data_IF_203267502690
#
_entry.id   IF_203267502690
#
_cell.length_a   1.000
_cell.length_b   1.000
_cell.length_c   1.000
_cell.angle_alpha   90.00
_cell.angle_beta   90.00
_cell.angle_gamma   90.00
#
_symmetry.space_group_name_H-M   'P 1'
#
loop_
_entity.id
_entity.type
_entity.pdbx_description
1 polymer ?
#
# COMPACT_ATOMS: atom_id res chain seq x y z
N UNK A 1 5.73 11.81 -12.43
CA UNK A 1 7.08 12.38 -12.75
C UNK A 1 8.12 10.60 -12.32
N UNK A 2 8.63 9.87 -13.56
CA UNK A 2 9.59 9.39 -12.50
C UNK A 2 11.07 9.16 -13.95
N UNK A 3 11.69 8.32 -13.68
CA UNK A 3 13.06 8.28 -14.81
C UNK A 3 13.16 6.72 -15.04
N UNK A 4 13.84 6.26 -16.03
CA UNK A 4 14.30 5.36 -16.66
C UNK A 4 15.93 5.58 -16.71
N UNK A 5 16.82 4.73 -15.82
CA UNK A 5 18.04 4.66 -15.73
C UNK A 5 18.87 3.42 -16.20
N UNK A 6 20.06 3.68 -17.19
CA UNK A 6 20.86 2.26 -17.90
C UNK A 6 21.78 3.03 -18.50
N UNK A 7 22.88 2.13 -18.45
CA UNK A 7 23.81 2.48 -19.03
C UNK A 7 24.47 2.45 -20.70
N UNK A 8 22.92 1.81 -21.21
CA UNK A 8 23.14 1.37 -22.28
C UNK A 8 22.13 2.54 -23.17
N UNK A 9 23.14 2.91 -23.81
CA UNK A 9 23.32 4.60 -24.66
C UNK A 9 22.45 4.01 -25.89
N UNK A 10 22.34 2.70 -26.80
CA UNK A 10 21.90 2.81 -27.79
C UNK A 10 20.18 1.81 -27.27
N UNK A 11 19.64 1.58 -26.30
CA UNK A 11 18.97 1.54 -25.70
C UNK A 11 18.09 2.75 -25.45
N UNK A 12 18.60 3.65 -24.71
CA UNK A 12 17.90 4.53 -24.21
C UNK A 12 17.53 5.33 -25.38
N UNK A 13 18.33 5.68 -26.24
CA UNK A 13 17.62 6.09 -27.45
C UNK A 13 16.84 5.94 -28.19
N UNK A 14 16.11 4.20 -28.31
CA UNK A 14 14.94 3.75 -28.72
C UNK A 14 13.90 3.73 -28.11
N UNK A 15 14.41 3.83 -26.43
CA UNK A 15 13.10 4.68 -25.67
C UNK A 15 13.11 5.90 -26.06
N UNK A 16 13.90 6.63 -25.88
CA UNK A 16 13.44 7.98 -25.82
C UNK A 16 12.11 8.51 -27.68
N UNK A 17 13.33 7.49 -28.37
CA UNK A 17 12.27 8.29 -29.53
C UNK A 17 10.62 7.17 -29.47
N UNK A 18 10.54 6.11 -28.91
CA UNK A 18 9.42 5.51 -28.50
C UNK A 18 8.34 6.38 -27.82
N UNK A 19 8.92 7.01 -26.78
CA UNK A 19 8.50 8.12 -25.93
C UNK A 19 7.40 9.07 -26.64
N UNK A 20 7.95 9.57 -27.63
CA UNK A 20 7.11 10.85 -28.83
C UNK A 20 5.79 10.02 -29.31
N UNK A 21 5.42 8.46 -28.93
CA UNK A 21 4.30 8.30 -29.23
C UNK A 21 3.22 7.54 -28.26
N UNK A 22 3.97 7.57 -27.30
CA UNK A 22 3.28 7.32 -25.90
C UNK A 22 3.03 8.91 -25.28
N UNK A 23 3.86 9.77 -25.12
CA UNK A 23 4.14 10.81 -24.07
C UNK A 23 4.64 12.14 -24.37
N UNK A 24 5.24 11.80 -25.05
CA UNK A 24 6.35 13.02 -25.72
C UNK A 24 7.08 13.74 -24.57
N UNK A 25 6.78 14.57 -24.11
CA UNK A 25 7.39 14.90 -22.82
C UNK A 25 6.17 15.66 -21.54
N UNK A 26 7.26 15.52 -20.38
CA UNK A 26 5.95 15.72 -19.45
C UNK A 26 5.96 17.52 -19.13
N UNK A 27 4.96 17.79 -18.98
CA UNK A 27 4.88 19.24 -18.39
C UNK A 27 5.67 20.35 -17.24
N UNK A 28 5.98 21.33 -18.38
CA UNK A 28 7.05 21.82 -17.60
C UNK A 28 6.97 22.79 -16.08
N UNK A 29 5.15 22.71 -15.59
CA UNK A 29 4.99 22.88 -14.22
C UNK A 29 5.30 21.35 -13.29
N UNK A 30 5.05 20.15 -13.86
CA UNK A 30 5.32 18.95 -13.07
C UNK A 30 7.24 18.80 -13.00
N UNK A 31 7.46 19.12 -13.83
CA UNK A 31 9.09 18.89 -13.68
C UNK A 31 9.98 19.79 -12.84
N UNK A 32 9.43 21.32 -12.96
CA UNK A 32 9.48 22.50 -11.73
C UNK A 32 9.34 21.97 -10.39
N UNK A 33 8.29 21.18 -10.04
CA UNK A 33 7.55 20.61 -8.63
C UNK A 33 8.65 19.21 -8.49
N UNK A 34 8.95 18.61 -9.06
CA UNK A 34 9.95 17.15 -9.24
C UNK A 34 11.40 17.59 -8.72
N UNK A 35 12.07 19.01 -9.68
CA UNK A 35 13.24 19.52 -9.34
C UNK A 35 13.08 20.34 -8.06
N UNK A 36 11.99 20.58 -7.14
CA UNK A 36 11.81 21.44 -5.80
C UNK A 36 11.60 20.01 -5.06
N UNK A 37 11.21 18.77 -5.41
CA UNK A 37 11.05 17.60 -4.55
C UNK A 37 12.57 17.13 -4.23
N UNK A 38 13.05 16.92 -5.61
CA UNK A 38 14.49 15.77 -5.67
C UNK A 38 15.61 16.47 -4.80
N UNK A 39 15.48 18.08 -4.93
CA UNK A 39 16.52 18.75 -4.27
C UNK A 39 15.99 19.31 -2.33
N UNK A 40 14.92 18.97 -2.03
CA UNK A 40 14.43 18.93 -0.82
C UNK A 40 14.50 17.08 -0.35
N UNK A 41 15.09 16.46 -0.87
CA UNK A 41 14.57 14.48 -1.05
C UNK A 41 14.73 14.16 0.64
N UNK A 42 15.62 15.22 1.57
CA UNK A 42 16.32 14.36 2.81
C UNK A 42 15.21 14.90 3.55
N UNK A 43 14.37 16.28 3.73
CA UNK A 43 13.06 16.38 4.06
C UNK A 43 11.97 15.37 3.95
N UNK A 44 11.25 15.15 2.16
CA UNK A 44 10.58 14.18 2.10
C UNK A 44 10.79 13.08 2.47
N UNK A 45 11.98 12.41 2.59
CA UNK A 45 11.92 11.03 2.70
C UNK A 45 12.01 10.84 4.62
N UNK A 46 12.34 11.88 5.21
CA UNK A 46 12.31 12.08 6.36
C UNK A 46 11.02 12.36 7.14
N UNK A 47 10.00 13.02 6.46
CA UNK A 47 8.50 13.12 6.73
C UNK A 47 8.04 11.82 6.34
N UNK A 48 7.92 11.51 5.25
CA UNK A 48 7.38 10.14 5.04
C UNK A 48 7.84 9.27 5.33
N UNK A 49 9.17 8.74 5.72
CA UNK A 49 9.92 7.55 6.21
C UNK A 49 9.70 7.22 7.79
N UNK A 50 8.97 8.50 8.42
CA UNK A 50 8.66 8.45 10.05
C UNK A 50 6.86 8.46 9.99
N UNK A 51 6.10 8.76 9.13
CA UNK A 51 5.09 8.71 9.38
C UNK A 51 4.92 7.05 8.96
N UNK A 52 5.83 6.52 8.13
CA UNK A 52 5.60 5.16 7.45
C UNK A 52 6.11 3.94 9.26
N UNK A 53 7.02 4.50 9.90
CA UNK A 53 7.50 4.04 10.84
C UNK A 53 6.38 3.97 12.31
N UNK A 54 5.98 5.05 12.41
CA UNK A 54 4.84 5.02 13.52
C UNK A 54 3.65 4.13 13.02
N UNK A 55 3.11 4.07 11.87
CA UNK A 55 2.03 3.48 11.23
C UNK A 55 2.13 2.18 11.25
N UNK A 56 3.85 1.48 10.80
CA UNK A 56 3.92 -0.02 11.11
C UNK A 56 3.52 -0.63 12.57
N UNK A 57 4.52 0.39 13.15
CA UNK A 57 4.03 -0.22 14.98
C UNK A 57 2.81 -0.38 15.13
N UNK A 58 1.79 0.58 14.84
CA UNK A 58 0.55 0.31 14.86
C UNK A 58 0.07 -1.00 14.41
N UNK A 59 0.55 -0.96 13.25
CA UNK A 59 0.07 -2.72 12.34
C UNK A 59 0.52 -3.37 13.13
N UNK A 60 2.04 -3.51 13.75
CA UNK A 60 2.24 -4.81 14.40
C UNK A 60 1.89 -5.08 15.30
N UNK A 61 1.25 -4.05 15.96
CA UNK A 61 0.71 -4.28 17.33
C UNK A 61 -1.31 -4.71 16.96
N UNK A 62 -1.51 -4.49 15.94
CA UNK A 62 -3.14 -5.17 15.40
C UNK A 62 -2.91 -6.36 15.47
N UNK A 63 -2.05 -7.01 14.74
CA UNK A 63 -1.60 -8.05 13.92
C UNK A 63 -1.64 -9.06 14.73
N UNK A 64 -0.34 -8.61 15.68
CA UNK A 64 -0.21 -9.43 17.42
C UNK A 64 -1.32 -9.54 17.78
N UNK A 65 -2.07 -8.93 18.16
CA UNK A 65 -3.63 -8.96 18.61
C UNK A 65 -4.64 -10.05 17.98
N UNK A 66 -3.73 -10.08 16.74
CA UNK A 66 -5.18 -10.96 15.96
C UNK A 66 -4.53 -12.31 15.13
N UNK A 67 -3.25 -12.45 15.97
CA UNK A 67 -2.08 -13.80 14.99
C UNK A 67 -3.31 -14.62 14.41
N UNK A 68 -4.32 -15.40 15.35
CA UNK A 68 -4.79 -16.60 14.74
C UNK A 68 -5.56 -16.47 13.84
N UNK A 69 -6.15 -15.12 13.70
CA UNK A 69 -7.20 -14.45 12.30
C UNK A 69 -5.73 -14.33 10.96
N UNK A 70 -5.11 -13.18 11.54
CA UNK A 70 -4.38 -13.01 10.45
C UNK A 70 -2.70 -13.83 10.58
N UNK A 71 -2.50 -13.68 9.45
CA UNK A 71 -1.10 -13.88 9.12
C UNK A 71 -0.22 -12.95 8.36
N UNK A 72 0.46 -12.24 9.45
CA UNK A 72 1.10 -10.93 8.92
C UNK A 72 2.82 -11.13 8.95
N UNK A 73 3.44 -10.86 7.39
CA UNK A 73 4.59 -10.77 7.65
C UNK A 73 5.46 -8.85 7.08
N UNK A 74 5.86 -8.58 8.23
CA UNK A 74 6.36 -7.88 8.55
C UNK A 74 6.78 -7.09 7.22
N UNK A 75 6.59 -5.92 6.58
CA UNK A 75 7.08 -5.06 5.39
C UNK A 75 8.48 -4.99 5.31
N UNK A 76 9.63 -5.09 4.57
CA UNK A 76 11.01 -4.44 5.18
C UNK A 76 11.09 -3.12 4.93
N UNK A 77 10.44 -2.59 3.76
CA UNK A 77 10.58 -1.63 2.76
C UNK A 77 8.83 -1.33 2.46
N UNK A 78 8.38 0.02 1.85
CA UNK A 78 7.25 0.58 1.25
C UNK A 78 6.02 0.93 2.29
N UNK A 79 5.07 0.79 1.73
CA UNK A 79 4.03 1.11 2.62
C UNK A 79 2.77 0.48 2.19
N UNK A 80 2.88 -0.60 1.96
CA UNK A 80 1.72 -1.85 1.47
C UNK A 80 1.96 -3.14 2.59
N UNK A 81 1.28 -3.55 3.13
CA UNK A 81 1.63 -4.98 3.79
C UNK A 81 -0.02 -5.95 2.92
N UNK A 82 0.79 -7.11 3.05
CA UNK A 82 -0.13 -8.35 2.49
C UNK A 82 -0.57 -8.93 3.36
N UNK A 83 -1.20 -9.36 3.92
CA UNK A 83 -1.16 -10.33 5.19
C UNK A 83 -2.71 -10.96 4.56
N UNK A 84 -2.75 -12.39 5.04
CA UNK A 84 -3.14 -13.63 5.21
C UNK A 84 -4.21 -13.61 6.01
N UNK A 85 -5.61 -13.43 5.59
CA UNK A 85 -6.97 -13.74 6.34
C UNK A 85 -7.04 -15.36 6.73
N UNK A 86 -6.93 -16.06 7.66
CA UNK A 86 -7.00 -17.37 8.26
C UNK A 86 -8.40 -17.66 8.57
N UNK A 87 -9.26 -16.54 8.81
CA UNK A 87 -11.05 -16.49 8.56
C UNK A 87 -11.70 -17.94 7.70
N UNK A 88 -12.67 -18.38 7.77
CA UNK A 88 -13.48 -19.01 6.30
C UNK A 88 -14.35 -17.62 5.53
N UNK A 89 -14.10 -16.57 6.08
CA UNK A 89 -14.86 -15.57 5.35
C UNK A 89 -13.59 -15.21 4.23
N UNK A 90 -14.16 -15.10 2.94
CA UNK A 90 -13.46 -14.98 1.85
C UNK A 90 -13.36 -13.59 1.72
N UNK A 91 -11.83 -12.45 0.90
CA UNK A 91 -11.42 -11.69 1.43
C UNK A 91 -11.81 -10.71 0.54
N UNK A 92 -12.63 -10.90 -0.31
CA UNK A 92 -13.61 -10.05 -1.33
C UNK A 92 -15.05 -10.05 -0.70
N UNK A 93 -15.63 -10.61 -0.20
CA UNK A 93 -16.55 -10.12 0.85
C UNK A 93 -16.17 -9.18 1.93
N UNK A 94 -14.95 -9.54 2.63
CA UNK A 94 -14.80 -8.88 3.48
C UNK A 94 -13.98 -7.30 3.12
N UNK A 95 -13.46 -7.20 1.69
CA UNK A 95 -13.24 -5.70 1.32
C UNK A 95 -14.22 -4.89 0.97
N UNK A 96 -15.26 -5.27 0.30
CA UNK A 96 -16.70 -5.02 0.12
C UNK A 96 -17.39 -4.31 1.27
N UNK A 97 -17.51 -5.35 2.80
CA UNK A 97 -18.21 -4.89 3.38
C UNK A 97 -17.42 -4.08 4.76
N UNK A 98 -15.93 -3.86 4.79
CA UNK A 98 -15.39 -2.82 5.47
C UNK A 98 -15.49 -2.08 4.77
N UNK A 99 -15.62 -1.82 3.39
CA UNK A 99 -16.05 -0.28 2.87
C UNK A 99 -17.39 0.13 2.99
N UNK A 100 -18.56 -0.94 3.32
CA UNK A 100 -19.45 -0.51 3.49
C UNK A 100 -20.07 0.22 4.84
N UNK A 101 -19.33 -0.87 5.92
CA UNK A 101 -19.51 -0.84 6.69
C UNK A 101 -18.66 0.43 7.89
N UNK A 102 -17.62 0.35 7.31
CA UNK A 102 -16.59 1.00 8.41
C UNK A 102 -16.08 2.03 7.28
N UNK A 103 -16.12 2.03 6.10
CA UNK A 103 -15.52 2.84 5.59
C UNK A 103 -13.95 2.77 5.19
N UNK A 104 -13.63 2.01 5.22
CA UNK A 104 -12.27 1.16 5.50
C UNK A 104 -11.45 0.38 3.89
N UNK A 105 -11.18 1.29 3.18
CA UNK A 105 -10.80 0.42 1.48
C UNK A 105 -9.59 -0.58 2.14
N UNK A 106 -9.62 -1.56 1.78
CA UNK A 106 -8.22 -2.66 1.38
C UNK A 106 -8.50 -3.50 -0.52
N UNK A 107 -7.62 -3.82 -0.61
CA UNK A 107 -7.63 -4.46 -1.88
C UNK A 107 -7.78 -6.23 -1.87
N UNK A 108 -8.71 -7.12 -2.48
CA UNK A 108 -8.27 -8.04 -2.08
C UNK A 108 -7.23 -8.45 -3.26
N UNK A 109 -6.33 -9.83 -3.16
CA UNK A 109 -5.77 -10.54 -3.02
C UNK A 109 -5.75 -10.86 -4.76
N UNK A 110 -7.14 -11.30 -5.33
CA UNK A 110 -7.79 -11.71 -6.75
C UNK A 110 -7.34 -10.93 -7.28
N UNK A 111 -7.34 -9.47 -7.36
CA UNK A 111 -6.76 -7.97 -7.87
C UNK A 111 -5.19 -8.50 -8.61
N UNK A 112 -4.26 -8.84 -8.04
CA UNK A 112 -3.08 -9.49 -8.33
C UNK A 112 -2.78 -10.63 -9.14
N UNK A 113 -4.43 -11.38 -9.29
CA UNK A 113 -4.08 -13.55 -9.54
C UNK A 113 -2.79 -14.07 -8.67
N UNK A 114 -3.13 -13.81 -7.42
CA UNK A 114 -2.48 -14.37 -6.01
C UNK A 114 -3.74 -15.53 -5.56
N UNK A 115 -3.44 -16.66 -5.19
CA UNK A 115 -3.91 -17.62 -4.52
C UNK A 115 -4.10 -17.23 -3.22
N UNK A 116 -5.21 -17.80 -2.64
CA UNK A 116 -5.24 -17.78 -1.11
C UNK A 116 -6.31 -16.26 -0.88
N UNK A 117 -6.49 -16.46 0.64
CA UNK A 117 -7.56 -15.45 0.82
C UNK A 117 -6.34 -14.06 2.04
N UNK A 118 -5.95 -13.64 0.94
CA UNK A 118 -4.71 -12.32 1.10
C UNK A 118 -5.65 -10.78 0.83
N UNK A 119 -5.72 -9.65 1.04
CA UNK A 119 -5.85 -8.34 0.98
C UNK A 119 -4.42 -7.61 1.31
N UNK A 120 -4.34 -6.72 -0.01
CA UNK A 120 -3.22 -5.24 0.29
C UNK A 120 -3.88 -4.10 1.33
N UNK A 121 -3.32 -3.69 1.89
CA UNK A 121 -3.19 -2.54 2.93
C UNK A 121 -2.11 -1.63 2.76
N UNK A 122 -2.26 -0.51 2.48
CA UNK A 122 -1.42 0.56 2.55
C UNK A 122 -1.70 1.66 3.73
N UNK A 123 -0.35 1.70 4.45
CA UNK A 123 0.17 2.60 5.77
C UNK A 123 1.23 3.75 4.80
N UNK A 124 0.34 4.13 4.37
CA UNK A 124 1.50 5.51 3.81
C UNK A 124 0.90 6.67 4.62
N UNK A 125 -0.68 6.84 5.07
CA UNK A 125 -1.40 8.09 5.21
C UNK A 125 -1.74 8.41 6.51
N UNK A 126 -1.60 9.63 6.68
CA UNK A 126 -1.67 9.81 8.33
C UNK A 126 -3.21 9.64 9.00
N UNK A 127 -3.98 9.30 8.08
CA UNK A 127 -5.33 8.92 9.03
C UNK A 127 -5.33 7.20 9.08
N UNK A 128 -4.04 6.55 9.01
CA UNK A 128 -4.12 5.09 8.81
C UNK A 128 -4.98 4.56 11.02
N UNK A 129 -4.80 5.61 11.47
CA UNK A 129 -5.31 5.26 12.92
C UNK A 129 -6.65 5.03 12.84
N UNK A 130 -7.48 5.82 12.13
CA UNK A 130 -9.10 5.53 11.98
C UNK A 130 -9.38 4.51 11.20
N UNK A 131 -8.39 3.97 9.76
CA UNK A 131 -8.69 3.32 9.16
C UNK A 131 -8.84 1.95 9.75
N UNK A 132 -7.64 2.02 10.68
CA UNK A 132 -7.41 0.60 11.65
C UNK A 132 -8.35 0.16 12.62
N UNK A 133 -9.01 1.24 13.08
CA UNK A 133 -9.94 1.40 14.29
C UNK A 133 -11.09 1.05 13.74
N UNK A 134 -11.48 0.94 12.36
CA UNK A 134 -12.61 0.68 11.72
C UNK A 134 -12.31 -0.69 11.21
N UNK A 135 -11.20 -1.56 11.00
CA UNK A 135 -11.09 -2.66 10.77
C UNK A 135 -10.87 -3.86 12.07
N UNK A 136 -10.37 -2.90 13.26
CA UNK A 136 -10.66 -3.48 14.29
C UNK A 136 -11.98 -3.49 14.53
N UNK A 137 -12.85 -2.55 14.94
CA UNK A 137 -14.48 -2.58 15.05
C UNK A 137 -15.25 -3.94 14.23
N UNK A 138 -14.90 -4.13 12.75
CA UNK A 138 -15.29 -5.13 12.05
C UNK A 138 -14.48 -6.48 12.33
N UNK A 139 -13.34 -6.71 12.61
CA UNK A 139 -12.94 -7.99 12.81
C UNK A 139 -12.95 -8.49 14.51
N UNK A 140 -13.46 -7.49 15.48
CA UNK A 140 -14.45 -8.12 16.25
C UNK A 140 -15.47 -8.27 16.59
N UNK A 141 -16.66 -7.92 15.70
CA UNK A 141 -17.87 -8.15 15.14
C UNK A 141 -18.02 -9.15 14.57
N UNK A 142 -16.95 -9.60 13.45
CA UNK A 142 -17.18 -11.11 12.12
C UNK A 142 -15.88 -11.87 12.60
N UNK A 143 -14.98 -11.62 13.05
CA UNK A 143 -14.26 -12.76 13.22
C UNK A 143 -13.39 -13.35 14.27
N UNK A 144 -14.35 -12.51 15.22
CA UNK A 144 -14.14 -13.80 16.91
C UNK A 144 -14.98 -14.68 17.27
N UNK A 145 -16.27 -14.73 16.25
CA UNK A 145 -17.04 -15.93 16.48
C UNK A 145 -16.53 -16.83 15.27
N UNK A 146 -15.43 -16.92 14.75
CA UNK A 146 -15.21 -17.78 13.53
C UNK A 146 -13.50 -18.25 13.93
N UNK A 147 -13.41 -17.75 15.21
CA UNK A 147 -12.11 -18.81 15.09
C UNK A 147 -11.98 -19.63 16.39
N UNK A 148 -12.69 -21.14 15.02
CA UNK A 148 -12.70 -22.38 15.11
C UNK A 148 -11.73 -23.30 15.08
#
# INVERSE_FOLDING_TARGET
IGWLATKDRELLQRISTYKEYISSCNSAPSELLALIALRARETVLARSGGLLAENLTLLDAFFAEWEGVFEWVRPRAGCVGFPHLRAELDVEELAIRLVEEERVLVVPGSIYDYPGNHFRLGFGRADLPIALAGLERFARRELQSRVA
#
